data_IF_122552666017
#
_entry.id   IF_122552666017
#
_cell.length_a   1.000
_cell.length_b   1.000
_cell.length_c   1.000
_cell.angle_alpha   90.00
_cell.angle_beta   90.00
_cell.angle_gamma   90.00
#
_symmetry.space_group_name_H-M   'P 1'
#
loop_
_entity.id
_entity.type
_entity.pdbx_description
1 polymer ?
#
# COMPACT_ATOMS: atom_id res chain seq x y z
N UNK A 1 -26.75 23.22 10.81
CA UNK A 1 -25.99 23.52 10.09
C UNK A 1 -24.42 22.90 10.15
N UNK A 2 -24.07 22.41 9.05
CA UNK A 2 -22.99 21.88 9.25
C UNK A 2 -21.94 22.67 9.00
N UNK A 3 -20.96 22.68 10.10
CA UNK A 3 -19.63 23.18 10.29
C UNK A 3 -18.26 22.67 9.98
N UNK A 4 -18.42 21.66 10.24
CA UNK A 4 -16.98 20.78 10.43
C UNK A 4 -17.40 19.57 9.38
N UNK A 5 -16.41 18.93 8.66
CA UNK A 5 -16.45 18.02 8.10
C UNK A 5 -15.55 17.16 8.46
N UNK A 6 -15.17 15.17 8.97
CA UNK A 6 -14.44 14.58 8.94
C UNK A 6 -14.01 13.95 7.65
N UNK A 7 -12.53 14.33 7.81
CA UNK A 7 -11.51 13.59 7.04
C UNK A 7 -11.53 12.12 7.19
N UNK A 8 -10.84 11.51 6.19
CA UNK A 8 -10.64 9.62 6.09
C UNK A 8 -9.44 9.53 7.14
N UNK A 9 -8.31 10.69 7.51
CA UNK A 9 -7.47 10.68 8.42
C UNK A 9 -7.69 11.21 9.76
N UNK A 10 -9.18 11.12 10.04
CA UNK A 10 -9.58 11.61 11.40
C UNK A 10 -9.86 13.05 11.56
N UNK A 11 -9.39 14.16 10.58
CA UNK A 11 -8.79 15.36 10.66
C UNK A 11 -10.42 16.08 10.69
N UNK A 12 -10.45 16.91 11.45
CA UNK A 12 -11.63 17.67 11.47
C UNK A 12 -11.39 19.10 10.45
N UNK A 13 -12.15 19.41 10.05
CA UNK A 13 -11.61 20.70 9.08
C UNK A 13 -12.98 21.37 9.16
N UNK A 14 -12.97 22.70 8.55
CA UNK A 14 -14.02 23.56 8.24
C UNK A 14 -15.17 22.82 6.99
N UNK A 15 -16.23 22.81 7.25
CA UNK A 15 -17.17 22.55 5.88
C UNK A 15 -17.92 23.10 5.30
N UNK A 16 -17.37 23.13 3.69
CA UNK A 16 -16.71 23.92 2.47
C UNK A 16 -18.05 23.17 1.14
N UNK A 17 -19.23 23.89 1.36
CA UNK A 17 -20.16 23.37 0.37
C UNK A 17 -19.86 23.82 -1.35
N UNK A 18 -19.13 24.23 -1.02
CA UNK A 18 -18.49 24.90 -2.41
C UNK A 18 -17.47 23.61 -3.34
N UNK A 19 -17.17 22.64 -2.35
CA UNK A 19 -16.30 21.43 -2.71
C UNK A 19 -17.26 20.62 -3.46
N UNK A 20 -18.54 20.66 -2.71
CA UNK A 20 -19.73 19.45 -3.09
C UNK A 20 -19.77 20.10 -4.39
N UNK A 21 -20.10 21.32 -5.11
CA UNK A 21 -20.81 21.92 -6.04
C UNK A 21 -19.77 21.80 -7.14
N UNK A 22 -18.46 21.75 -7.01
CA UNK A 22 -17.69 21.97 -7.99
C UNK A 22 -17.17 20.39 -8.26
N UNK A 23 -17.63 19.50 -7.23
CA UNK A 23 -17.67 18.06 -7.41
C UNK A 23 -19.11 17.52 -8.91
N UNK A 24 -20.24 17.80 -7.94
CA UNK A 24 -21.03 17.56 -9.10
C UNK A 24 -20.75 18.16 -10.18
N UNK A 25 -20.75 19.73 -10.24
CA UNK A 25 -20.51 20.18 -11.57
C UNK A 25 -19.29 19.49 -12.62
N UNK A 26 -18.14 19.05 -12.00
CA UNK A 26 -17.29 18.78 -12.62
C UNK A 26 -17.75 17.19 -13.71
N UNK A 27 -18.58 16.26 -12.50
CA UNK A 27 -19.14 15.28 -13.21
C UNK A 27 -20.13 15.52 -13.96
N UNK A 28 -20.90 16.53 -14.27
CA UNK A 28 -21.58 17.07 -15.24
C UNK A 28 -21.28 17.38 -16.49
N UNK A 29 -20.10 17.81 -16.24
CA UNK A 29 -19.24 18.55 -17.58
C UNK A 29 -18.87 16.95 -18.11
N UNK A 30 -18.28 16.46 -17.40
CA UNK A 30 -18.05 15.30 -18.29
C UNK A 30 -19.12 14.53 -19.05
N UNK A 31 -20.34 14.97 -19.31
CA UNK A 31 -21.58 14.33 -20.05
C UNK A 31 -21.81 15.49 -20.48
N UNK A 32 -21.73 16.77 -20.78
CA UNK A 32 -21.35 17.97 -21.90
C UNK A 32 -22.41 18.94 -20.82
N UNK A 33 -22.63 18.86 -19.39
CA UNK A 33 -23.53 19.66 -19.07
C UNK A 33 -22.68 20.93 -18.29
N UNK A 34 -23.16 22.26 -18.30
CA UNK A 34 -22.63 23.19 -17.86
C UNK A 34 -23.95 24.00 -17.02
N UNK A 35 -24.72 23.73 -16.52
CA UNK A 35 -25.30 24.30 -15.50
C UNK A 35 -24.83 24.29 -14.12
N UNK A 36 -24.19 25.26 -13.85
CA UNK A 36 -23.51 25.50 -12.69
C UNK A 36 -24.79 25.98 -10.87
N UNK A 37 -25.73 26.46 -11.91
CA UNK A 37 -26.93 26.78 -10.96
C UNK A 37 -27.50 25.61 -10.29
N UNK A 38 -27.53 24.55 -11.15
CA UNK A 38 -28.43 23.39 -11.13
C UNK A 38 -27.22 22.42 -10.34
N UNK A 39 -25.86 22.24 -9.84
CA UNK A 39 -24.72 21.67 -8.97
C UNK A 39 -25.37 22.54 -7.50
N UNK A 40 -25.52 23.76 -8.00
CA UNK A 40 -25.59 24.70 -6.55
C UNK A 40 -27.25 23.94 -6.00
N UNK A 41 -28.10 23.77 -6.29
CA UNK A 41 -29.81 23.73 -6.00
C UNK A 41 -29.37 21.93 -5.67
N UNK A 42 -28.94 20.89 -6.31
CA UNK A 42 -28.24 19.77 -6.01
C UNK A 42 -26.99 19.91 -4.20
N UNK A 43 -26.43 20.56 -4.64
CA UNK A 43 -25.74 20.91 -3.06
C UNK A 43 -26.40 21.07 -1.96
N UNK A 44 -27.40 22.07 -2.41
CA UNK A 44 -28.65 22.60 -1.01
C UNK A 44 -29.34 21.20 -0.16
N UNK A 45 -29.85 20.47 -1.15
CA UNK A 45 -30.50 19.06 -1.26
C UNK A 45 -29.73 18.20 -0.64
N UNK A 46 -28.08 18.21 -0.85
CA UNK A 46 -27.56 17.20 -0.09
C UNK A 46 -27.39 18.07 1.46
N UNK A 47 -26.77 19.13 1.43
CA UNK A 47 -26.80 19.64 2.08
C UNK A 47 -28.27 19.51 3.53
N UNK A 48 -29.46 19.19 3.19
CA UNK A 48 -30.81 19.52 3.66
C UNK A 48 -31.02 17.78 4.30
N UNK A 49 -30.36 16.97 3.18
CA UNK A 49 -30.34 15.57 3.19
C UNK A 49 -29.79 15.31 4.62
N UNK A 50 -28.32 15.64 4.68
CA UNK A 50 -27.50 15.35 5.59
C UNK A 50 -27.72 15.80 7.18
N UNK A 51 -28.33 17.18 6.72
CA UNK A 51 -29.21 17.68 8.67
C UNK A 51 -30.17 17.69 9.07
N UNK A 52 -31.08 17.15 7.97
CA UNK A 52 -32.77 17.21 8.59
C UNK A 52 -33.34 15.54 8.22
N UNK A 53 -32.87 14.53 7.45
CA UNK A 53 -32.65 13.39 7.49
C UNK A 53 -31.81 12.11 8.33
N UNK A 54 -30.51 12.92 7.99
CA UNK A 54 -29.45 12.57 8.99
C UNK A 54 -29.12 12.74 10.41
N UNK A 55 -29.33 13.96 10.94
CA UNK A 55 -28.93 14.45 11.70
C UNK A 55 -27.85 14.80 11.96
N UNK A 56 -27.06 14.74 11.13
CA UNK A 56 -25.55 14.97 10.93
C UNK A 56 -25.04 16.13 10.37
N UNK A 57 -24.20 16.29 12.08
CA UNK A 57 -23.93 18.08 12.31
C UNK A 57 -21.98 17.54 12.02
N UNK A 58 -21.30 16.58 11.84
CA UNK A 58 -19.84 16.29 11.74
C UNK A 58 -19.93 15.45 10.54
N UNK A 59 -20.58 15.06 9.30
CA UNK A 59 -20.37 14.11 8.51
C UNK A 59 -18.84 13.80 8.28
N UNK A 60 -18.49 12.52 7.83
CA UNK A 60 -17.68 11.71 7.01
C UNK A 60 -17.96 12.46 5.53
N UNK A 61 -16.34 12.19 5.26
CA UNK A 61 -16.48 12.37 4.19
C UNK A 61 -17.09 11.18 3.11
N UNK A 62 -17.12 10.40 3.59
CA UNK A 62 -18.09 9.07 2.70
C UNK A 62 -19.11 9.72 2.91
N UNK A 63 -19.48 9.94 4.25
CA UNK A 63 -21.45 10.00 4.18
C UNK A 63 -21.64 11.58 3.74
N UNK A 64 -20.50 12.57 2.98
CA UNK A 64 -21.46 13.61 2.39
C UNK A 64 -21.27 12.83 0.92
N UNK A 65 -20.37 11.74 0.32
CA UNK A 65 -20.52 11.32 -0.89
C UNK A 65 -21.65 10.50 -1.14
N UNK A 66 -22.21 9.61 -0.31
CA UNK A 66 -23.17 8.95 -0.40
C UNK A 66 -24.54 9.47 -0.20
N UNK A 67 -24.40 10.89 0.55
CA UNK A 67 -25.22 11.76 0.25
C UNK A 67 -25.62 12.55 -1.17
N UNK A 68 -24.28 12.67 -1.81
CA UNK A 68 -24.13 13.30 -3.53
C UNK A 68 -25.15 12.01 -4.25
N UNK A 69 -24.39 11.01 -4.10
CA UNK A 69 -24.79 9.87 -5.03
C UNK A 69 -26.44 9.54 -4.97
N UNK A 70 -26.68 9.84 -3.45
CA UNK A 70 -28.24 9.79 -3.21
C UNK A 70 -29.27 10.19 -3.89
N UNK A 71 -29.19 11.97 -3.73
CA UNK A 71 -29.55 13.26 -4.45
C UNK A 71 -29.51 13.24 -6.18
N UNK A 72 -27.97 13.00 -5.91
CA UNK A 72 -28.15 12.79 -7.76
C UNK A 72 -29.35 11.82 -8.59
N UNK A 73 -28.99 10.40 -7.94
CA UNK A 73 -30.26 9.49 -8.63
C UNK A 73 -31.68 9.67 -8.23
N UNK A 74 -31.99 10.57 -6.96
CA UNK A 74 -33.12 11.06 -7.00
C UNK A 74 -33.94 12.21 -7.60
N UNK A 75 -32.99 13.02 -8.12
CA UNK A 75 -33.42 13.80 -8.79
C UNK A 75 -33.35 13.20 -10.15
N UNK A 76 -32.89 12.56 -10.96
CA UNK A 76 -32.79 12.16 -12.16
C UNK A 76 -31.64 12.01 -12.88
N UNK A 77 -30.47 12.65 -12.27
CA UNK A 77 -29.54 12.57 -12.85
C UNK A 77 -28.43 11.53 -12.40
N UNK A 78 -28.97 10.13 -12.75
CA UNK A 78 -28.13 9.41 -12.64
C UNK A 78 -26.64 9.02 -13.85
N UNK A 79 -26.60 9.66 -14.84
CA UNK A 79 -25.70 9.30 -15.60
C UNK A 79 -24.13 10.38 -14.58
N UNK A 80 -25.27 11.21 -14.14
CA UNK A 80 -23.88 12.14 -13.25
C UNK A 80 -23.66 12.01 -12.21
N UNK A 81 -24.87 10.69 -11.35
CA UNK A 81 -24.43 10.16 -10.16
C UNK A 81 -22.99 9.32 -10.74
N UNK A 82 -23.25 8.50 -12.25
CA UNK A 82 -22.41 7.42 -12.44
C UNK A 82 -20.75 8.14 -12.37
N UNK A 83 -20.67 9.56 -13.20
CA UNK A 83 -19.30 9.93 -13.45
C UNK A 83 -18.82 10.58 -12.42
N UNK A 84 -19.66 11.08 -10.78
CA UNK A 84 -19.27 10.90 -9.70
C UNK A 84 -18.47 10.22 -8.88
N UNK A 85 -19.20 8.86 -9.10
CA UNK A 85 -18.91 7.87 -8.51
C UNK A 85 -17.29 6.98 -8.97
N UNK A 86 -17.31 7.49 -10.44
CA UNK A 86 -16.46 6.96 -11.49
C UNK A 86 -14.99 7.76 -10.66
N UNK A 87 -15.74 9.18 -10.84
CA UNK A 87 -13.97 10.02 -10.51
C UNK A 87 -13.86 9.99 -8.87
N UNK A 88 -14.52 9.82 -7.90
CA UNK A 88 -14.44 9.06 -6.49
C UNK A 88 -13.33 8.17 -6.47
N UNK A 89 -14.02 7.10 -7.28
CA UNK A 89 -12.61 5.46 -7.23
C UNK A 89 -11.32 5.85 -7.40
N UNK A 90 -11.68 6.89 -8.64
CA UNK A 90 -10.14 7.24 -9.30
C UNK A 90 -8.91 7.76 -8.51
N UNK A 91 -9.81 9.03 -7.30
CA UNK A 91 -9.15 9.71 -6.87
C UNK A 91 -9.05 8.94 -5.79
N UNK A 92 -9.49 8.38 -5.08
CA UNK A 92 -9.63 6.98 -4.14
C UNK A 92 -8.45 6.55 -4.41
N UNK A 93 -8.32 5.70 -5.94
CA UNK A 93 -6.60 5.03 -6.06
C UNK A 93 -5.99 5.93 -6.32
N UNK A 94 -5.58 6.89 -7.09
CA UNK A 94 -4.69 8.04 -6.78
C UNK A 94 -4.23 8.31 -5.72
N UNK A 95 -4.94 8.53 -5.05
CA UNK A 95 -4.48 9.08 -2.85
C UNK A 95 -4.02 7.38 -2.54
N UNK A 96 -4.49 6.06 -3.09
CA UNK A 96 -3.72 5.26 -2.43
C UNK A 96 -2.31 4.73 -3.22
N UNK A 97 -2.80 5.05 -4.43
CA UNK A 97 -0.76 5.12 -5.12
C UNK A 97 -0.27 6.46 -4.69
N UNK A 98 -0.49 7.14 -3.93
CA UNK A 98 0.16 8.40 -3.50
C UNK A 98 0.91 7.86 -2.30
N UNK A 99 0.63 6.88 -1.69
CA UNK A 99 1.27 6.50 -0.83
C UNK A 99 2.82 6.08 -1.08
N UNK A 100 3.64 6.50 -0.09
CA UNK A 100 5.56 6.07 -0.71
C UNK A 100 5.77 4.50 -0.92
N UNK A 101 5.12 3.75 -0.26
CA UNK A 101 4.97 2.14 -0.99
C UNK A 101 4.54 2.40 -2.63
N UNK A 102 3.23 2.33 -2.94
CA UNK A 102 2.96 2.38 -3.91
C UNK A 102 3.90 2.64 -4.71
N UNK A 103 4.22 4.17 -4.58
CA UNK A 103 5.30 4.58 -5.74
C UNK A 103 6.42 4.12 -6.10
N UNK A 104 7.03 3.40 -5.18
CA UNK A 104 8.17 2.60 -5.37
C UNK A 104 7.67 1.28 -5.83
N UNK A 105 6.60 0.78 -5.65
CA UNK A 105 6.14 -0.35 -6.65
C UNK A 105 6.28 0.19 -7.56
N UNK A 106 5.43 0.87 -8.17
CA UNK A 106 5.21 1.76 -9.48
C UNK A 106 6.67 1.68 -10.30
N UNK A 107 7.69 1.97 -9.48
CA UNK A 107 9.07 2.27 -10.01
C UNK A 107 9.51 1.34 -10.33
N UNK A 108 9.77 -0.30 -9.19
CA UNK A 108 9.83 -1.13 -9.64
C UNK A 108 9.37 -1.93 -10.75
N UNK A 109 8.13 -1.67 -10.71
CA UNK A 109 7.59 -2.04 -11.95
C UNK A 109 8.12 -1.97 -13.39
N UNK A 110 7.85 -0.40 -13.32
CA UNK A 110 7.99 0.18 -15.11
C UNK A 110 9.24 0.57 -15.09
N UNK A 111 10.17 0.76 -14.00
CA UNK A 111 11.44 1.63 -14.54
C UNK A 111 12.33 0.27 -14.55
N UNK A 112 13.35 0.78 -15.34
CA UNK A 112 14.42 -0.46 -15.45
C UNK A 112 15.33 -0.21 -14.56
N UNK A 113 16.35 -1.27 -14.07
CA UNK A 113 17.16 -1.00 -12.94
C UNK A 113 17.96 0.31 -13.35
N UNK A 114 18.62 0.31 -14.71
CA UNK A 114 19.17 1.51 -14.87
C UNK A 114 18.93 3.07 -14.53
N UNK A 115 17.65 2.97 -13.81
CA UNK A 115 16.90 4.30 -13.81
C UNK A 115 16.43 4.36 -12.11
N UNK A 116 16.71 3.28 -11.77
CA UNK A 116 15.58 2.98 -10.29
C UNK A 116 17.13 2.30 -9.21
N UNK A 117 17.75 3.17 -8.78
CA UNK A 117 18.95 2.58 -7.77
C UNK A 117 18.25 1.66 -6.62
N UNK A 118 16.93 1.55 -6.21
CA UNK A 118 16.46 0.60 -4.99
C UNK A 118 16.40 -1.04 -5.81
N UNK A 119 16.17 -0.89 -7.26
CA UNK A 119 16.84 -2.65 -7.87
C UNK A 119 17.94 -3.07 -7.90
N UNK A 120 18.95 -2.23 -7.83
CA UNK A 120 20.16 -1.86 -7.49
C UNK A 120 20.40 -1.41 -6.55
N UNK A 121 20.24 -1.79 -5.15
CA UNK A 121 21.05 -2.05 -3.79
C UNK A 121 21.92 -3.10 -3.09
N UNK A 122 21.07 -4.03 -4.18
CA UNK A 122 21.74 -5.58 -3.67
C UNK A 122 22.66 -6.01 -5.07
N UNK A 123 23.76 -5.64 -4.90
CA UNK A 123 24.34 -6.60 -6.04
C UNK A 123 24.41 -8.64 -6.19
N UNK A 124 23.18 -8.90 -5.36
CA UNK A 124 23.62 -10.84 -5.85
C UNK A 124 22.24 -10.59 -6.14
N UNK A 125 20.97 -9.68 -6.43
CA UNK A 125 20.02 -9.93 -6.95
C UNK A 125 19.69 -9.13 -7.98
N UNK A 126 19.37 -9.19 -9.55
CA UNK A 126 18.95 -8.94 -10.46
C UNK A 126 17.61 -8.28 -10.46
N UNK A 127 17.53 -6.96 -10.05
CA UNK A 127 16.24 -6.34 -9.74
C UNK A 127 15.03 -6.18 -11.05
N UNK A 128 15.62 -6.90 -12.49
CA UNK A 128 15.32 -6.63 -13.68
C UNK A 128 14.24 -7.89 -13.60
N UNK A 129 15.04 -8.93 -13.03
CA UNK A 129 14.39 -10.71 -12.87
C UNK A 129 12.88 -10.38 -12.46
N UNK A 130 12.00 -11.02 -13.17
CA UNK A 130 10.35 -11.67 -12.05
C UNK A 130 11.16 -12.29 -10.82
N UNK A 131 11.59 -12.70 -10.75
CA UNK A 131 12.30 -13.10 -8.95
C UNK A 131 12.60 -12.11 -7.84
N UNK A 132 13.49 -11.17 -9.13
CA UNK A 132 14.46 -9.92 -8.39
C UNK A 132 13.52 -8.66 -7.87
N UNK A 133 12.06 -8.62 -9.09
CA UNK A 133 11.35 -7.44 -8.11
C UNK A 133 10.40 -8.08 -7.65
N UNK A 134 9.77 -9.33 -7.43
CA UNK A 134 9.47 -9.78 -6.36
C UNK A 134 9.81 -9.62 -4.86
N UNK A 135 11.12 -10.62 -5.21
CA UNK A 135 11.62 -10.03 -3.69
C UNK A 135 12.26 -8.74 -3.46
N UNK A 136 12.15 -7.58 -4.37
CA UNK A 136 12.32 -5.83 -4.21
C UNK A 136 10.28 -5.33 -3.31
N UNK A 137 9.61 -5.87 -4.07
CA UNK A 137 8.31 -5.76 -3.39
C UNK A 137 8.52 -6.01 -1.92
N UNK A 138 8.63 -7.15 -1.51
CA UNK A 138 8.89 -7.99 -0.34
C UNK A 138 9.87 -6.84 0.51
N UNK A 139 11.23 -6.59 0.72
CA UNK A 139 11.73 -6.11 0.84
C UNK A 139 11.17 -4.86 1.54
N UNK A 140 10.73 -3.70 0.31
CA UNK A 140 10.41 -2.80 0.58
C UNK A 140 8.99 -2.47 1.41
N UNK A 141 7.95 -3.62 0.75
CA UNK A 141 7.33 -3.38 2.07
C UNK A 141 7.47 -4.13 3.38
N UNK A 142 8.62 -5.03 3.92
CA UNK A 142 8.56 -5.12 5.28
C UNK A 142 9.53 -4.08 5.70
N UNK A 143 10.35 -3.35 4.96
CA UNK A 143 11.18 -1.72 5.71
C UNK A 143 10.29 -1.28 6.28
N UNK A 144 8.96 -0.91 5.48
CA UNK A 144 7.88 0.20 5.54
C UNK A 144 7.29 -0.47 6.77
N UNK A 145 6.59 -1.43 7.06
CA UNK A 145 6.13 -2.31 8.20
C UNK A 145 7.14 -1.98 9.61
N UNK A 146 8.04 -2.09 9.44
CA UNK A 146 9.13 -2.27 10.38
C UNK A 146 9.62 -0.83 10.76
N UNK A 147 9.68 0.30 10.08
CA UNK A 147 9.41 1.61 10.06
C UNK A 147 8.28 1.82 11.04
N UNK A 148 7.07 1.74 10.42
CA UNK A 148 5.96 2.24 10.96
C UNK A 148 5.46 1.30 12.27
N UNK A 149 6.07 0.10 12.47
CA UNK A 149 4.90 -0.41 13.29
C UNK A 149 6.03 -1.21 14.42
N UNK A 150 7.43 -1.72 14.07
CA UNK A 150 7.91 -2.27 14.47
C UNK A 150 9.09 -1.56 15.61
N UNK A 151 9.75 -0.80 14.90
CA UNK A 151 10.53 0.06 15.30
C UNK A 151 10.26 1.70 16.60
N UNK A 152 10.93 1.71 17.79
CA UNK A 152 10.87 2.74 18.18
C UNK A 152 11.26 3.68 17.38
N UNK A 153 9.86 5.10 17.44
CA UNK A 153 10.05 6.59 16.53
C UNK A 153 11.35 7.02 16.42
N UNK A 154 12.22 7.10 17.63
CA UNK A 154 13.33 7.33 17.68
C UNK A 154 14.37 6.86 16.76
N UNK A 155 14.25 5.73 17.22
CA UNK A 155 15.24 4.66 16.26
C UNK A 155 15.22 5.05 14.57
N UNK A 156 14.00 4.67 13.95
CA UNK A 156 13.24 5.12 12.97
C UNK A 156 13.58 6.15 11.99
N UNK A 157 13.84 7.39 13.31
CA UNK A 157 14.30 8.71 12.63
C UNK A 157 15.20 8.67 12.71
N UNK A 158 16.00 8.09 13.50
CA UNK A 158 17.42 8.20 13.32
C UNK A 158 18.30 7.66 12.41
N UNK A 159 17.39 6.56 11.54
CA UNK A 159 18.07 5.64 10.45
C UNK A 159 17.80 6.47 9.41
N UNK A 160 16.61 6.67 9.38
CA UNK A 160 15.90 7.60 8.03
C UNK A 160 17.10 9.37 7.80
N UNK A 161 17.48 9.57 8.90
CA UNK A 161 18.44 10.45 9.00
C UNK A 161 19.81 10.70 8.60
N UNK A 162 20.24 8.86 9.01
CA UNK A 162 21.34 8.89 8.48
C UNK A 162 22.56 8.50 9.70
N UNK A 163 21.52 9.05 10.79
CA UNK A 163 22.52 9.09 11.93
C UNK A 163 22.96 7.58 12.61
N UNK A 164 22.16 6.63 12.64
CA UNK A 164 22.42 5.43 12.64
C UNK A 164 21.72 4.79 10.91
N UNK A 165 22.97 3.16 11.12
CA UNK A 165 22.04 2.62 9.93
C UNK A 165 22.08 0.98 10.96
N UNK A 166 20.32 0.72 10.04
CA UNK A 166 19.99 -0.59 10.80
C UNK A 166 20.30 -1.76 9.92
N UNK A 167 20.83 -2.43 10.16
CA UNK A 167 21.15 -3.27 9.07
C UNK A 167 20.24 -4.70 8.64
N UNK A 168 19.78 -5.07 7.85
CA UNK A 168 19.22 -5.88 7.19
C UNK A 168 17.47 -5.01 7.91
N UNK A 169 17.31 -4.00 7.42
CA UNK A 169 15.58 -3.83 7.80
C UNK A 169 14.79 -4.25 7.02
N UNK A 170 14.83 -4.79 6.13
CA UNK A 170 14.10 -5.91 5.30
C UNK A 170 13.49 -7.21 5.77
N UNK A 171 14.58 -7.54 6.99
CA UNK A 171 14.42 -8.91 7.11
C UNK A 171 14.47 -8.95 8.96
N UNK A 172 14.52 -7.93 9.39
CA UNK A 172 14.60 -7.40 10.40
C UNK A 172 13.96 -8.45 11.74
N UNK A 173 12.67 -8.55 11.20
CA UNK A 173 11.87 -9.66 12.18
C UNK A 173 12.02 -11.00 11.36
N UNK A 174 11.85 -11.14 10.75
CA UNK A 174 11.93 -12.62 9.61
C UNK A 174 13.21 -13.49 10.20
N UNK A 175 14.52 -13.25 10.20
CA UNK A 175 15.36 -13.74 10.37
C UNK A 175 16.44 -13.27 11.18
N UNK A 176 17.46 -14.12 11.73
CA UNK A 176 18.76 -13.69 12.70
C UNK A 176 19.82 -13.46 10.98
N UNK A 177 20.77 -12.68 11.35
CA UNK A 177 21.73 -12.39 10.49
C UNK A 177 22.48 -13.29 9.79
N UNK A 178 22.89 -13.94 10.27
CA UNK A 178 24.18 -15.44 10.16
C UNK A 178 23.93 -16.31 11.26
N UNK A 179 24.57 -17.52 10.56
CA UNK A 179 25.15 -19.01 11.38
C UNK A 179 25.36 -19.66 10.46
N UNK A 180 26.51 -20.48 11.69
CA UNK A 180 27.16 -21.46 10.88
C UNK A 180 26.67 -22.84 11.38
N UNK A 181 26.39 -23.51 10.03
CA UNK A 181 25.73 -24.68 9.98
C UNK A 181 27.10 -26.06 10.03
N UNK A 182 26.81 -26.41 11.44
CA UNK A 182 27.80 -27.80 11.13
C UNK A 182 27.06 -28.65 10.51
N UNK A 183 27.60 -28.89 9.28
CA UNK A 183 27.49 -30.18 8.35
C UNK A 183 27.49 -31.26 8.85
N UNK A 184 28.60 -31.56 9.62
CA UNK A 184 28.83 -32.96 10.33
C UNK A 184 27.96 -33.26 11.32
N UNK A 185 27.25 -32.43 12.41
CA UNK A 185 25.92 -32.71 12.86
C UNK A 185 25.01 -32.63 12.31
N UNK A 186 24.87 -32.19 11.09
CA UNK A 186 23.45 -31.85 10.59
C UNK A 186 23.00 -33.51 9.72
N UNK A 187 24.16 -33.88 9.18
CA UNK A 187 24.11 -35.35 8.70
C UNK A 187 24.44 -36.37 9.16
N UNK A 188 24.88 -36.76 10.56
CA UNK A 188 24.96 -37.77 11.20
C UNK A 188 23.27 -38.30 11.60
N UNK A 189 23.50 -39.57 11.47
CA UNK A 189 22.35 -40.35 11.42
C UNK A 189 21.08 -39.85 10.62
N UNK A 190 21.40 -38.67 9.84
CA UNK A 190 20.12 -38.44 8.64
C UNK A 190 19.55 -37.01 9.46
N UNK A 191 18.58 -36.71 8.58
CA UNK A 191 17.59 -35.41 9.36
C UNK A 191 16.24 -35.51 8.70
N UNK A 192 15.65 -34.92 9.04
CA UNK A 192 13.98 -34.80 7.87
C UNK A 192 14.02 -33.13 7.39
N UNK A 193 13.48 -33.26 6.34
CA UNK A 193 13.47 -31.66 6.02
C UNK A 193 12.01 -31.24 5.84
N UNK A 194 11.15 -31.95 6.66
CA UNK A 194 9.49 -31.91 6.86
C UNK A 194 8.95 -32.61 5.88
N UNK A 195 9.45 -32.78 4.65
CA UNK A 195 8.26 -33.65 3.24
C UNK A 195 9.10 -34.98 3.47
N UNK A 196 10.53 -35.26 4.12
CA UNK A 196 10.96 -36.79 3.62
C UNK A 196 12.34 -36.65 4.50
N UNK A 197 12.89 -38.15 4.67
CA UNK A 197 13.67 -38.00 6.17
C UNK A 197 14.94 -38.46 4.85
N UNK A 198 15.96 -37.70 4.99
CA UNK A 198 16.98 -37.76 4.75
C UNK A 198 18.11 -38.40 5.28
N UNK A 199 18.37 -39.60 4.27
CA UNK A 199 19.86 -40.38 5.41
C UNK A 199 21.13 -40.03 5.03
N UNK A 200 22.38 -40.08 6.10
CA UNK A 200 23.11 -39.98 6.63
C UNK A 200 23.74 -40.54 4.51
N UNK A 201 24.91 -39.42 4.01
CA UNK A 201 25.09 -39.40 2.79
C UNK A 201 26.76 -40.35 3.13
N UNK A 202 26.76 -41.60 2.22
CA UNK A 202 28.08 -42.52 2.29
C UNK A 202 29.06 -42.55 1.35
N UNK A 203 28.62 -40.97 0.63
CA UNK A 203 30.06 -41.13 -0.76
C UNK A 203 29.76 -39.08 -1.16
N UNK A 204 30.91 -38.75 -1.13
CA UNK A 204 31.86 -37.28 -1.14
C UNK A 204 30.82 -36.69 -2.52
N UNK A 205 29.80 -37.32 -3.59
CA UNK A 205 29.29 -36.80 -3.96
C UNK A 205 27.94 -36.45 -3.43
N UNK A 206 27.27 -37.36 -2.78
CA UNK A 206 25.87 -36.99 -2.30
C UNK A 206 26.24 -36.22 -1.20
N UNK A 207 27.53 -36.59 -0.35
CA UNK A 207 27.57 -35.29 0.23
C UNK A 207 27.78 -34.06 0.24
N UNK A 208 28.84 -33.49 -0.52
CA UNK A 208 28.69 -32.42 -1.36
C UNK A 208 27.38 -31.84 -2.17
N UNK A 209 26.29 -32.36 -2.59
CA UNK A 209 25.04 -32.36 -2.84
C UNK A 209 24.00 -31.89 -1.96
N UNK A 210 24.39 -32.80 -1.01
CA UNK A 210 23.54 -32.20 0.33
C UNK A 210 24.27 -31.06 1.05
N UNK A 211 25.17 -30.52 0.64
CA UNK A 211 25.71 -29.91 1.45
C UNK A 211 25.41 -28.31 0.45
N UNK A 212 25.83 -28.29 -0.59
CA UNK A 212 24.99 -27.38 -1.32
C UNK A 212 23.55 -26.58 -1.24
N UNK A 213 22.95 -28.08 -1.02
CA UNK A 213 21.21 -28.05 -0.63
C UNK A 213 21.25 -27.28 0.57
N UNK A 214 22.15 -27.72 1.77
CA UNK A 214 21.59 -27.78 2.87
C UNK A 214 22.08 -25.41 3.13
N UNK A 215 23.26 -25.33 2.39
CA UNK A 215 23.49 -23.89 2.26
C UNK A 215 22.65 -23.21 1.54
N UNK A 216 22.46 -23.34 0.57
CA UNK A 216 21.41 -22.73 -0.63
C UNK A 216 19.96 -22.83 0.38
N UNK A 217 19.27 -23.62 1.24
CA UNK A 217 18.12 -23.75 1.84
C UNK A 217 18.41 -22.46 3.02
N UNK A 218 19.71 -22.50 3.87
CA UNK A 218 19.52 -21.30 4.67
C UNK A 218 19.52 -20.12 4.28
N UNK A 219 19.69 -19.65 2.80
CA UNK A 219 19.49 -18.73 2.01
C UNK A 219 18.31 -17.61 2.42
N UNK A 220 17.47 -18.80 2.14
CA UNK A 220 15.72 -18.49 2.08
C UNK A 220 14.89 -18.56 3.26
#
# INVERSE_FOLDING_TARGET
MIEMIIKRDGRQVPFDSTKITDAIYKAAQVLGGNDREMAEELTQKVIAYLTDELHETRPAVEQVQDAVEKILIENGHARTAKEFILYRAERTRVRDMNTKLMRIYEDLTFKPAADNDIKRENANIDGDTPMGTMLKYGSEGSKQFCEMYVLDPVFSKAHAEGDIHIHDLDFYTLTTTCCQIDIVKLFKDGFCTGHGFLREPNDIASYSALACIAIQSNQN
#
